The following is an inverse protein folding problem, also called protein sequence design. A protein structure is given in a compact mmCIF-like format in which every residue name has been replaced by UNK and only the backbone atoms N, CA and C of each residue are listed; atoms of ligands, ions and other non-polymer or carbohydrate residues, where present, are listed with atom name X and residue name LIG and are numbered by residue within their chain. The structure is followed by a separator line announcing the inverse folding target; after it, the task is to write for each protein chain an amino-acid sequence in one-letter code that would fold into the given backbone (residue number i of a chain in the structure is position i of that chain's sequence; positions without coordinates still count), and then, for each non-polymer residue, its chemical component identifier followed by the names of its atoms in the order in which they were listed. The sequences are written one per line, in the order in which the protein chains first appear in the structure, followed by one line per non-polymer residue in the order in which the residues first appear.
data_IF_350965487608
#
_entry.id   IF_350965487608
#
_cell.length_a   1.000
_cell.length_b   1.000
_cell.length_c   1.000
_cell.angle_alpha   90.00
_cell.angle_beta   90.00
_cell.angle_gamma   90.00
#
_symmetry.space_group_name_H-M   'P 1'
#
loop_
_entity.id
_entity.type
_entity.pdbx_description
1 polymer ?
#
# COMPACT_ATOMS: atom_id res chain seq x y z
N UNK A 1 20.15 11.86 -1.37
CA UNK A 1 20.96 11.94 -0.17
C UNK A 1 20.82 10.56 0.34
N UNK A 2 21.96 10.01 0.59
CA UNK A 2 21.78 9.04 1.76
C UNK A 2 21.82 9.07 3.11
N UNK A 3 21.12 8.42 3.94
CA UNK A 3 20.97 8.68 5.34
C UNK A 3 20.68 7.71 6.24
N UNK A 4 21.81 7.32 6.91
CA UNK A 4 22.70 5.89 7.60
C UNK A 4 22.23 5.58 8.73
N UNK A 5 20.74 4.38 8.19
CA UNK A 5 19.69 4.32 9.75
C UNK A 5 20.77 2.46 10.02
N UNK A 6 20.60 2.68 11.29
CA UNK A 6 20.70 1.63 12.38
C UNK A 6 19.09 1.03 12.27
N UNK A 7 19.15 -0.51 11.36
CA UNK A 7 18.34 -1.14 10.98
C UNK A 7 18.46 -2.60 11.40
N UNK A 8 17.91 -3.53 12.08
CA UNK A 8 17.73 -4.76 12.66
C UNK A 8 18.20 -5.25 11.45
N UNK A 9 19.36 -6.38 11.88
CA UNK A 9 19.79 -7.62 10.56
C UNK A 9 18.89 -8.29 10.49
N UNK A 10 18.24 -8.90 11.30
CA UNK A 10 17.70 -10.30 11.43
C UNK A 10 16.25 -9.81 10.02
N UNK A 11 15.80 -8.63 10.40
CA UNK A 11 14.59 -8.14 9.71
C UNK A 11 15.24 -7.65 8.57
N UNK A 12 15.91 -7.16 8.02
CA UNK A 12 16.78 -6.94 7.05
C UNK A 12 17.06 -8.49 6.21
N UNK A 13 17.25 -9.77 6.69
CA UNK A 13 17.69 -10.77 6.01
C UNK A 13 16.16 -11.40 5.60
N UNK A 14 15.37 -11.23 7.01
CA UNK A 14 13.34 -11.80 6.63
C UNK A 14 13.41 -11.24 5.15
N UNK A 15 13.20 -9.73 5.45
CA UNK A 15 12.89 -9.23 4.32
C UNK A 15 13.56 -9.67 2.49
N UNK A 16 14.65 -9.74 2.77
CA UNK A 16 16.12 -9.72 1.32
C UNK A 16 15.31 -11.16 1.01
N UNK A 17 15.06 -12.36 1.67
CA UNK A 17 15.00 -13.82 1.47
C UNK A 17 13.19 -13.87 1.08
N UNK A 18 12.39 -12.76 1.61
CA UNK A 18 11.30 -12.61 1.25
C UNK A 18 11.51 -11.58 -0.53
N UNK A 19 12.12 -10.75 -0.75
CA UNK A 19 12.30 -10.07 -1.80
C UNK A 19 13.06 -10.78 -2.96
N UNK A 20 12.13 -11.02 -4.31
CA UNK A 20 13.16 -12.16 -5.48
C UNK A 20 14.37 -11.15 -5.83
N UNK A 21 14.68 -9.93 -5.38
CA UNK A 21 16.11 -9.10 -5.88
C UNK A 21 16.60 -9.28 -5.00
N UNK A 22 17.33 -9.91 -4.39
CA UNK A 22 18.24 -9.94 -3.03
C UNK A 22 19.12 -8.44 -2.91
N UNK A 23 18.55 -7.29 -3.04
CA UNK A 23 19.20 -5.87 -3.06
C UNK A 23 18.74 -5.09 -1.55
N UNK A 24 19.53 -4.85 -0.43
CA UNK A 24 18.94 -4.07 0.49
C UNK A 24 18.47 -2.72 0.03
N UNK A 25 18.74 -2.06 -1.11
CA UNK A 25 18.49 -0.72 -1.37
C UNK A 25 17.26 -0.71 -2.11
N UNK A 26 17.02 -2.11 -3.30
CA UNK A 26 15.58 -2.07 -3.34
C UNK A 26 14.41 -2.81 -2.35
N UNK A 27 14.94 -3.47 -1.48
CA UNK A 27 13.67 -3.93 -0.30
C UNK A 27 13.69 -2.45 0.41
N UNK A 28 14.69 -1.74 1.03
CA UNK A 28 14.27 -0.22 1.60
C UNK A 28 13.13 0.69 1.01
N UNK A 29 13.40 0.66 -0.51
CA UNK A 29 12.56 1.48 -1.64
C UNK A 29 11.19 0.89 -1.64
N UNK A 30 11.11 -0.17 -1.68
CA UNK A 30 9.79 -1.00 -1.83
C UNK A 30 9.21 -0.89 -0.09
N UNK A 31 9.64 -1.01 0.71
CA UNK A 31 9.38 -1.26 1.91
C UNK A 31 8.58 0.13 2.42
N UNK A 32 9.47 1.36 2.21
CA UNK A 32 8.79 2.47 2.30
C UNK A 32 7.51 3.25 1.20
N UNK A 33 7.80 2.49 -0.21
CA UNK A 33 6.29 2.99 -0.52
C UNK A 33 4.91 2.21 -0.60
N UNK A 34 5.30 0.64 -0.19
CA UNK A 34 4.24 0.50 1.01
C UNK A 34 3.98 0.83 1.87
N UNK A 35 4.97 0.92 3.55
CA UNK A 35 4.23 2.02 4.00
C UNK A 35 3.53 3.50 3.89
N UNK A 36 3.80 3.71 3.04
CA UNK A 36 2.73 4.98 2.27
C UNK A 36 1.78 4.87 1.73
N UNK A 37 1.85 3.72 0.89
CA UNK A 37 0.64 3.15 0.36
C UNK A 37 -0.53 2.61 1.32
N UNK A 38 -0.12 2.02 2.23
CA UNK A 38 -0.94 1.85 3.57
C UNK A 38 -1.24 2.63 4.35
N UNK A 39 -0.80 3.72 4.41
CA UNK A 39 -0.77 5.02 5.07
C UNK A 39 -2.32 5.93 4.63
N UNK A 40 -1.63 5.95 3.07
CA UNK A 40 -2.72 6.51 1.99
C UNK A 40 -3.78 6.00 2.15
N UNK A 41 -4.54 4.77 1.91
CA UNK A 41 -5.32 4.00 1.56
C UNK A 41 -6.46 3.91 3.01
N UNK A 42 -5.86 3.86 4.21
CA UNK A 42 -6.36 4.60 5.07
C UNK A 42 -7.04 5.95 5.55
N UNK A 43 -6.15 6.35 4.54
CA UNK A 43 -7.24 7.90 4.51
C UNK A 43 -8.45 7.81 3.73
N UNK A 44 -8.57 6.58 2.91
CA UNK A 44 -10.56 6.05 2.65
C UNK A 44 -11.74 6.02 3.55
N UNK A 45 -11.31 6.30 4.66
CA UNK A 45 -12.20 6.45 5.84
C UNK A 45 -12.39 7.93 5.70
N UNK A 46 -11.90 9.08 5.31
CA UNK A 46 -11.99 10.24 5.55
C UNK A 46 -13.20 10.45 4.45
N UNK A 47 -13.20 9.79 3.50
CA UNK A 47 -14.09 10.02 1.97
C UNK A 47 -15.77 9.63 2.60
N UNK A 48 -15.90 8.42 3.78
CA UNK A 48 -17.22 8.60 4.14
C UNK A 48 -18.10 9.19 4.81
N UNK A 49 -19.20 9.52 3.86
CA UNK A 49 -20.20 10.98 3.75
C UNK A 49 -19.59 11.95 3.21
N UNK A 50 -18.58 12.13 2.57
CA UNK A 50 -18.11 12.85 1.19
C UNK A 50 -18.70 12.82 0.04
N UNK A 51 -18.92 11.76 -0.16
CA UNK A 51 -19.31 11.31 -1.73
C UNK A 51 -20.94 11.08 -1.53
N UNK A 52 -21.29 12.25 -2.33
CA UNK A 52 -22.99 12.70 -2.73
C UNK A 52 -23.44 11.56 -4.02
N UNK A 53 -23.81 10.53 -3.61
CA UNK A 53 -24.46 9.40 -4.67
C UNK A 53 -25.51 10.10 -5.57
N UNK A 54 -25.78 9.84 -6.84
CA UNK A 54 -27.28 9.65 -7.08
C UNK A 54 -28.32 8.84 -6.73
N UNK A 55 -29.66 8.79 -6.11
CA UNK A 55 -30.51 8.09 -5.45
C UNK A 55 -30.74 7.41 -6.64
N UNK A 56 -30.85 7.54 -8.31
CA UNK A 56 -31.09 6.37 -9.03
C UNK A 56 -30.06 5.47 -9.47
N UNK A 57 -28.91 5.71 -9.22
CA UNK A 57 -27.82 4.50 -8.99
C UNK A 57 -27.74 3.77 -8.74
N UNK A 58 -28.02 2.52 -9.79
CA UNK A 58 -28.06 1.06 -9.63
C UNK A 58 -26.39 0.74 -9.58
N UNK A 59 -25.41 0.49 -8.55
CA UNK A 59 -24.57 0.46 -8.52
C UNK A 59 -24.47 -1.52 -8.83
N UNK A 60 -25.74 -2.41 -8.63
CA UNK A 60 -25.81 -3.73 -8.41
C UNK A 60 -26.19 -4.16 -10.00
N UNK A 61 -26.36 -3.61 -11.15
CA UNK A 61 -26.93 -3.39 -12.29
C UNK A 61 -25.30 -4.24 -13.03
N UNK A 62 -24.08 -3.87 -12.77
CA UNK A 62 -22.94 -3.97 -12.70
C UNK A 62 -22.69 -5.33 -13.07
N UNK A 63 -23.03 -5.76 -11.63
CA UNK A 63 -22.89 -7.44 -11.01
C UNK A 63 -23.62 -8.73 -11.78
N UNK A 64 -24.81 -8.02 -12.89
CA UNK A 64 -25.62 -9.05 -13.05
C UNK A 64 -24.41 -9.34 -14.68
N UNK A 65 -23.63 -10.15 -14.50
CA UNK A 65 -22.96 -11.19 -15.70
C UNK A 65 -24.52 -11.52 -16.64
N UNK A 66 -23.89 -12.04 -17.70
CA UNK A 66 -25.31 -11.99 -18.92
C UNK A 66 -25.13 -13.58 -18.72
#
# INVERSE_FOLDING_TARGET
MTHSLNLDESLIQEALALDEQQNLESVIETALREYIQRRQRRKIVELFGTIDYEESYDYKAQRQTP
#
